data_IF_694985798964
#
_entry.id   IF_694985798964
#
_cell.length_a   1.000
_cell.length_b   1.000
_cell.length_c   1.000
_cell.angle_alpha   90.00
_cell.angle_beta   90.00
_cell.angle_gamma   90.00
#
_symmetry.space_group_name_H-M   'P 1'
#
loop_
_entity.id
_entity.type
_entity.pdbx_description
1 polymer ?
#
# COMPACT_ATOMS: atom_id res chain seq x y z
N UNK A 1 -19.67 -3.37 18.67
CA UNK A 1 -18.91 -3.66 18.82
C UNK A 1 -18.84 -2.84 18.12
N UNK A 2 -18.55 -2.59 17.52
CA UNK A 2 -18.51 -2.19 17.23
C UNK A 2 -18.10 -1.84 16.41
N UNK A 3 -18.23 -1.90 15.98
CA UNK A 3 -17.94 -1.69 15.03
C UNK A 3 -17.72 -1.02 14.34
N UNK A 4 -17.14 -1.30 13.30
CA UNK A 4 -18.02 -1.03 12.21
C UNK A 4 -16.49 0.52 12.13
N UNK A 5 -16.32 0.98 12.80
CA UNK A 5 -15.14 2.12 12.56
C UNK A 5 -14.14 1.50 11.96
N UNK A 6 -13.87 0.34 11.00
CA UNK A 6 -13.21 -0.63 10.29
C UNK A 6 -12.61 0.37 9.14
N UNK A 7 -14.32 1.37 8.55
CA UNK A 7 -13.84 0.94 7.56
C UNK A 7 -12.31 2.69 7.72
N UNK A 8 -11.82 2.74 9.28
CA UNK A 8 -10.83 4.34 8.72
C UNK A 8 -9.61 3.08 8.50
N UNK A 9 -9.40 1.98 8.62
CA UNK A 9 -8.77 1.05 8.28
C UNK A 9 -8.38 1.32 6.45
N UNK A 10 -8.94 1.47 5.84
CA UNK A 10 -9.15 0.99 4.77
C UNK A 10 -8.14 2.36 3.82
N UNK A 11 -7.66 1.84 2.78
CA UNK A 11 -6.78 2.25 1.80
C UNK A 11 -6.63 2.17 0.43
N UNK A 12 -5.98 3.18 -0.07
CA UNK A 12 -5.93 2.96 -1.81
C UNK A 12 -4.39 3.15 -2.52
N UNK A 13 -4.27 2.23 -2.87
CA UNK A 13 -2.69 1.93 -3.41
C UNK A 13 -2.88 1.73 -4.96
N UNK A 14 -1.90 3.04 -5.56
CA UNK A 14 -1.76 2.69 -6.95
C UNK A 14 -0.30 2.51 -7.64
N UNK A 15 -0.25 1.14 -8.12
CA UNK A 15 0.82 0.84 -8.95
C UNK A 15 0.82 0.23 -9.80
N UNK A 16 1.89 0.60 -10.89
CA UNK A 16 1.63 0.24 -12.26
C UNK A 16 0.45 1.02 -12.92
N UNK A 17 0.15 2.07 -12.22
CA UNK A 17 -1.34 2.33 -12.76
C UNK A 17 -2.05 1.88 -12.29
N UNK A 18 -2.48 0.72 -11.50
CA UNK A 18 -3.20 0.00 -11.30
C UNK A 18 -4.01 0.45 -10.24
N UNK A 19 -5.03 1.00 -9.99
CA UNK A 19 -5.50 1.19 -8.47
C UNK A 19 -6.28 0.71 -7.82
N UNK A 20 -5.94 0.13 -6.77
CA UNK A 20 -6.90 -1.01 -5.78
C UNK A 20 -7.13 -0.64 -4.43
N UNK A 21 -8.34 -1.12 -3.93
CA UNK A 21 -8.60 -0.35 -2.52
C UNK A 21 -8.34 -1.66 -1.58
N UNK A 22 -8.03 -1.20 -0.51
CA UNK A 22 -8.13 -2.12 0.44
C UNK A 22 -9.03 -2.09 1.55
N UNK A 23 -9.56 -3.25 2.82
CA UNK A 23 -10.32 -2.96 3.55
C UNK A 23 -9.88 -2.79 4.60
N UNK A 24 -7.98 -3.66 4.70
CA UNK A 24 -7.71 -3.55 5.61
C UNK A 24 -5.87 -2.80 5.65
N UNK A 25 -5.49 -1.87 6.34
CA UNK A 25 -4.26 -1.56 5.84
C UNK A 25 -3.28 -2.38 5.82
N UNK A 26 -3.08 -3.54 6.97
CA UNK A 26 -2.29 -4.59 7.27
C UNK A 26 -2.53 -5.44 6.25
N UNK A 27 -3.49 -5.82 5.55
CA UNK A 27 -3.94 -6.54 4.26
C UNK A 27 -2.69 -5.81 2.82
N UNK A 28 -2.79 -4.94 2.79
CA UNK A 28 -2.22 -3.91 1.71
C UNK A 28 -0.87 -3.94 2.08
N UNK A 29 -0.13 -3.76 3.55
CA UNK A 29 1.16 -3.86 3.62
C UNK A 29 1.30 -5.31 3.53
N UNK A 30 1.36 -6.22 4.18
CA UNK A 30 1.52 -7.59 3.78
C UNK A 30 2.09 -7.93 2.28
N UNK A 31 1.16 -7.32 1.60
CA UNK A 31 0.72 -7.51 -0.11
C UNK A 31 1.77 -6.97 -0.30
N UNK A 32 2.35 -5.91 -0.47
CA UNK A 32 3.25 -5.00 -0.75
C UNK A 32 4.80 -5.76 -0.02
N UNK A 33 4.33 -5.64 0.59
CA UNK A 33 6.38 -6.65 1.52
C UNK A 33 6.51 -7.83 0.75
N UNK A 34 5.41 -8.67 0.74
CA UNK A 34 5.56 -9.78 -0.27
C UNK A 34 6.38 -9.42 -1.61
N UNK A 35 5.68 -8.34 -2.15
CA UNK A 35 5.89 -8.31 -3.71
C UNK A 35 7.80 -7.62 -3.36
N UNK A 36 8.02 -6.69 -2.52
CA UNK A 36 8.88 -6.48 -2.41
C UNK A 36 10.21 -7.65 -2.08
N UNK A 37 9.50 -8.46 -1.29
CA UNK A 37 10.50 -9.76 -1.15
C UNK A 37 11.02 -10.49 -2.45
N UNK A 38 9.67 -10.50 -3.40
CA UNK A 38 9.91 -11.12 -4.47
C UNK A 38 10.21 -10.47 -5.75
N UNK A 39 11.21 -9.18 -5.53
CA UNK A 39 11.20 -8.12 -6.74
C UNK A 39 12.60 -8.00 -6.76
N UNK A 40 13.24 -7.40 -7.14
CA UNK A 40 14.63 -6.33 -7.15
C UNK A 40 14.78 -5.46 -8.35
N UNK A 41 15.51 -4.69 -7.92
CA UNK A 41 15.99 -3.29 -9.02
C UNK A 41 14.96 -2.48 -8.76
N UNK A 42 14.46 -1.75 -9.99
CA UNK A 42 13.31 -0.63 -10.05
C UNK A 42 11.99 -0.98 -9.61
N UNK A 43 11.98 -2.73 -9.99
CA UNK A 43 10.35 -3.27 -9.54
C UNK A 43 10.17 -2.79 -7.85
N UNK A 44 11.45 -3.32 -7.19
CA UNK A 44 11.39 -3.45 -6.02
C UNK A 44 11.06 -1.97 -5.16
N UNK A 45 11.91 -1.09 -6.02
CA UNK A 45 11.59 0.04 -5.79
C UNK A 45 10.38 0.60 -5.82
N UNK A 46 9.36 0.17 -6.62
CA UNK A 46 8.06 0.47 -6.89
C UNK A 46 6.95 0.46 -5.82
N UNK A 47 7.71 -1.04 -5.04
CA UNK A 47 6.26 -1.21 -4.47
C UNK A 47 6.95 -0.94 -2.93
N UNK A 48 8.01 -0.73 -3.15
CA UNK A 48 9.05 0.04 -1.75
C UNK A 48 8.01 1.19 -1.28
N UNK A 49 7.93 2.28 -2.21
CA UNK A 49 7.48 3.76 -2.54
C UNK A 49 5.86 3.36 -1.79
N UNK A 50 5.04 2.39 -2.48
CA UNK A 50 3.81 2.16 -2.03
C UNK A 50 3.32 1.50 -0.24
N UNK A 51 4.35 0.89 0.16
CA UNK A 51 4.82 0.34 1.52
C UNK A 51 4.98 0.73 2.26
N UNK A 52 6.20 1.60 1.99
CA UNK A 52 6.39 2.89 2.89
C UNK A 52 5.35 4.04 3.43
N UNK A 53 4.75 4.71 2.39
CA UNK A 53 3.27 5.34 2.40
C UNK A 53 2.36 4.54 3.47
N UNK A 54 1.89 3.19 3.26
CA UNK A 54 1.45 2.64 4.26
C UNK A 54 1.75 2.81 5.36
N UNK A 55 3.16 2.46 5.60
CA UNK A 55 3.29 2.45 6.87
C UNK A 55 3.31 3.75 7.64
N UNK A 56 3.36 4.33 6.69
CA UNK A 56 3.43 5.89 7.41
C UNK A 56 2.31 6.72 7.70
N UNK A 57 1.42 5.52 7.35
CA UNK A 57 -0.20 5.80 7.92
C UNK A 57 -1.03 6.96 7.01
N UNK A 58 -0.80 6.99 5.42
CA UNK A 58 -1.04 7.54 4.02
C UNK A 58 -2.75 6.89 3.95
N UNK A 59 -3.41 7.19 3.49
CA UNK A 59 -4.87 6.48 2.82
C UNK A 59 -4.57 6.47 1.62
N UNK A 60 -3.72 7.07 0.41
CA UNK A 60 -3.67 6.78 -1.05
C UNK A 60 -2.08 6.91 -0.82
N UNK A 61 -1.87 5.60 -1.31
CA UNK A 61 -0.29 5.25 -1.16
C UNK A 61 0.04 4.84 -2.84
N UNK A 62 1.02 5.69 -3.58
CA UNK A 62 1.56 5.13 -4.91
C UNK A 62 2.74 4.87 -4.98
N UNK A 63 3.13 4.45 -5.79
CA UNK A 63 4.40 3.91 -6.31
C UNK A 63 5.36 4.82 -6.81
N UNK A 64 4.62 6.09 -7.40
CA UNK A 64 5.62 6.94 -7.68
C UNK A 64 6.46 8.54 -6.41
N UNK A 65 7.35 8.46 -6.26
CA UNK A 65 7.46 9.33 -5.28
C UNK A 65 7.96 10.63 -5.96
N UNK A 66 7.31 11.23 -7.01
CA UNK A 66 7.01 12.60 -7.22
C UNK A 66 6.03 12.95 -6.84
N UNK A 67 5.88 13.91 -6.37
CA UNK A 67 4.39 14.53 -5.58
C UNK A 67 4.63 16.28 -5.50
#
# INVERSE_FOLDING_TARGET
>A
MKFSESSKDSITTVCYGEVREWDERAEARNHFLEAMMNSDGAERERYSNVYFRIIRGLDYCTDSDSD
#
